data_IF_605659161879
#
_entry.id   IF_605659161879
#
_cell.length_a   1.000
_cell.length_b   1.000
_cell.length_c   1.000
_cell.angle_alpha   90.00
_cell.angle_beta   90.00
_cell.angle_gamma   90.00
#
_symmetry.space_group_name_H-M   'P 1'
#
loop_
_entity.id
_entity.type
_entity.pdbx_description
1 polymer ?
#
# COMPACT_ATOMS: atom_id res chain seq x y z
N UNK A 1 -15.72 35.44 27.63
CA UNK A 1 -15.26 35.52 26.25
C UNK A 1 -15.59 34.06 25.57
N UNK A 2 -16.32 34.17 24.62
CA UNK A 2 -17.42 32.52 24.12
C UNK A 2 -16.95 32.21 22.80
N UNK A 3 -16.75 31.60 22.62
CA UNK A 3 -17.04 30.50 20.78
C UNK A 3 -15.71 30.51 20.08
N UNK A 4 -15.40 29.81 19.48
CA UNK A 4 -14.23 29.34 18.51
C UNK A 4 -13.93 28.25 18.53
N UNK A 5 -14.59 27.31 17.98
CA UNK A 5 -14.09 26.26 17.06
C UNK A 5 -13.58 24.90 17.40
N UNK A 6 -14.47 24.20 18.13
CA UNK A 6 -13.71 22.67 17.61
C UNK A 6 -13.95 22.04 16.73
N UNK A 7 -13.14 22.10 15.68
CA UNK A 7 -13.23 21.57 14.44
C UNK A 7 -13.22 20.29 14.43
N UNK A 8 -14.77 19.49 14.22
CA UNK A 8 -15.22 18.58 14.24
C UNK A 8 -13.82 17.53 13.49
N UNK A 9 -13.51 16.36 14.07
CA UNK A 9 -12.40 15.55 13.64
C UNK A 9 -13.25 14.16 12.98
N UNK A 10 -14.38 14.90 12.21
CA UNK A 10 -15.33 13.92 11.69
C UNK A 10 -14.86 13.68 9.68
N UNK A 11 -14.00 14.46 9.23
CA UNK A 11 -13.81 14.65 8.40
C UNK A 11 -12.36 13.57 8.23
N UNK A 12 -11.70 13.05 8.73
CA UNK A 12 -10.50 12.25 8.73
C UNK A 12 -10.75 11.26 8.79
N UNK A 13 -11.49 10.43 9.00
CA UNK A 13 -12.03 8.96 9.48
C UNK A 13 -12.47 8.94 7.56
N UNK A 14 -13.70 9.25 6.96
CA UNK A 14 -14.25 8.88 6.33
C UNK A 14 -13.41 9.16 4.53
N UNK A 15 -12.33 10.36 5.04
CA UNK A 15 -11.58 10.34 3.81
C UNK A 15 -11.06 9.30 3.86
N UNK A 16 -10.32 8.30 4.97
CA UNK A 16 -9.29 7.47 5.12
C UNK A 16 -9.58 6.28 4.48
N UNK A 17 -11.36 6.01 4.99
CA UNK A 17 -12.06 4.81 4.25
C UNK A 17 -12.31 4.63 2.89
N UNK A 18 -12.61 6.20 2.09
CA UNK A 18 -13.06 6.05 1.04
C UNK A 18 -11.17 5.99 -0.28
N UNK A 19 -10.45 6.40 0.53
CA UNK A 19 -8.94 6.08 0.10
C UNK A 19 -8.90 4.34 0.34
N UNK A 20 -8.46 3.81 1.28
CA UNK A 20 -8.82 2.30 1.62
C UNK A 20 -9.38 1.21 0.45
N UNK A 21 -10.73 1.81 0.46
CA UNK A 21 -11.94 0.93 -0.66
C UNK A 21 -10.78 1.22 -2.21
N UNK A 22 -10.27 2.78 -2.60
CA UNK A 22 -9.69 3.05 -3.58
C UNK A 22 -8.48 2.19 -4.09
N UNK A 23 -7.88 2.28 -3.21
CA UNK A 23 -6.67 1.29 -2.85
C UNK A 23 -7.04 -0.46 -3.58
N UNK A 24 -7.86 -1.32 -2.50
CA UNK A 24 -7.78 -2.22 -2.59
C UNK A 24 -8.51 -2.53 -4.03
N UNK A 25 -9.65 -1.89 -4.50
CA UNK A 25 -10.10 -1.41 -6.12
C UNK A 25 -8.86 -1.62 -6.99
N UNK A 26 -7.93 -0.70 -7.10
CA UNK A 26 -6.48 -0.13 -7.66
C UNK A 26 -6.10 -1.58 -7.78
N UNK A 27 -5.76 -2.13 -6.55
CA UNK A 27 -4.88 -3.26 -6.37
C UNK A 27 -5.36 -4.71 -7.02
N UNK A 28 -6.77 -4.74 -7.04
CA UNK A 28 -7.66 -6.22 -7.31
C UNK A 28 -7.73 -5.63 -9.07
N UNK A 29 -7.24 -4.25 -9.77
CA UNK A 29 -7.70 -4.21 -11.59
C UNK A 29 -6.60 -4.72 -12.03
N UNK A 30 -5.38 -3.67 -10.77
CA UNK A 30 -3.88 -4.11 -11.80
C UNK A 30 -3.69 -5.30 -11.59
N UNK A 31 -4.01 -5.94 -10.26
CA UNK A 31 -3.57 -7.93 -10.27
C UNK A 31 -4.68 -8.28 -11.73
N UNK A 32 -5.69 -7.93 -12.43
CA UNK A 32 -5.88 -8.47 -13.19
C UNK A 32 -5.84 -8.11 -15.07
N UNK A 33 -5.01 -6.98 -14.53
CA UNK A 33 -4.25 -6.36 -15.59
C UNK A 33 -2.55 -6.90 -15.61
N UNK A 34 -1.87 -7.74 -15.00
CA UNK A 34 -1.00 -8.21 -14.66
C UNK A 34 0.13 -7.23 -14.22
N UNK A 35 0.05 -5.98 -13.93
CA UNK A 35 0.47 -4.71 -13.72
C UNK A 35 0.80 -4.69 -11.94
N UNK A 36 1.12 -5.66 -11.39
CA UNK A 36 1.76 -5.89 -9.85
C UNK A 36 2.65 -6.78 -10.18
N UNK A 37 3.36 -6.29 -8.34
CA UNK A 37 4.78 -7.03 -8.64
C UNK A 37 4.37 -7.16 -7.20
N UNK A 38 4.66 -8.83 -6.85
CA UNK A 38 4.40 -9.43 -5.09
C UNK A 38 5.42 -9.88 -4.94
N UNK A 39 5.69 -9.09 -3.24
CA UNK A 39 6.96 -9.69 -2.73
C UNK A 39 7.94 -8.57 -2.66
N UNK A 40 8.42 -9.17 -1.36
CA UNK A 40 10.15 -8.24 -1.05
C UNK A 40 10.68 -8.28 -2.07
N UNK A 41 11.42 -9.24 -2.42
CA UNK A 41 12.51 -9.68 -3.15
C UNK A 41 12.12 -9.75 -4.70
N UNK A 42 11.19 -9.58 -5.18
CA UNK A 42 10.42 -9.70 -6.24
C UNK A 42 10.46 -7.44 -6.76
N UNK A 43 9.97 -6.86 -5.71
CA UNK A 43 10.14 -5.74 -5.23
C UNK A 43 11.12 -5.13 -5.86
N UNK A 44 11.80 -5.60 -5.03
CA UNK A 44 13.75 -4.96 -4.90
C UNK A 44 14.36 -5.88 -6.16
N UNK A 45 13.77 -6.27 -6.97
CA UNK A 45 14.44 -6.81 -8.65
C UNK A 45 14.11 -6.10 -9.33
N UNK A 46 12.75 -5.78 -9.58
CA UNK A 46 11.78 -4.64 -10.53
C UNK A 46 12.33 -3.71 -10.40
N UNK A 47 12.53 -2.44 -8.78
CA UNK A 47 12.91 -1.73 -8.52
C UNK A 47 14.91 -1.29 -9.46
N UNK A 48 15.40 -2.63 -9.40
CA UNK A 48 16.61 -2.81 -9.98
C UNK A 48 17.16 -2.41 -11.48
N UNK A 49 15.87 -2.86 -12.26
CA UNK A 49 15.54 -3.38 -13.89
C UNK A 49 15.13 -1.40 -14.30
N UNK A 50 13.87 -1.98 -13.46
CA UNK A 50 12.84 -0.60 -14.22
C UNK A 50 12.14 -0.32 -13.24
N UNK A 51 13.12 0.97 -12.44
CA UNK A 51 12.35 1.59 -11.57
C UNK A 51 11.15 2.67 -12.10
N UNK A 52 11.27 3.29 -13.14
CA UNK A 52 10.65 4.03 -13.88
C UNK A 52 9.06 3.78 -14.31
N UNK A 53 8.88 2.50 -14.43
CA UNK A 53 8.12 1.59 -15.08
C UNK A 53 6.54 1.87 -13.55
N UNK A 54 7.21 2.10 -12.48
CA UNK A 54 6.56 1.99 -10.64
C UNK A 54 6.10 2.82 -10.42
N UNK A 55 4.05 3.12 -10.32
CA UNK A 55 3.76 4.01 -9.90
C UNK A 55 3.52 4.38 -8.64
N UNK A 56 3.45 3.36 -7.53
CA UNK A 56 2.90 3.04 -6.00
C UNK A 56 3.90 2.08 -5.52
N UNK A 57 4.16 2.11 -4.54
CA UNK A 57 4.86 0.99 -3.75
C UNK A 57 3.95 0.84 -2.47
N UNK A 58 3.02 -0.30 -1.99
CA UNK A 58 2.88 -0.51 -1.16
C UNK A 58 3.52 -1.53 -0.12
N UNK A 59 3.33 -0.89 1.16
CA UNK A 59 4.43 -2.15 2.66
C UNK A 59 3.19 -2.70 3.47
N UNK A 60 2.36 -3.87 2.98
CA UNK A 60 1.79 -4.31 4.08
C UNK A 60 2.48 -5.51 5.45
N UNK A 61 1.87 -4.94 6.46
CA UNK A 61 2.57 -5.51 7.56
C UNK A 61 0.91 -5.34 8.70
N UNK A 62 0.16 -6.19 9.68
CA UNK A 62 0.01 -6.79 10.71
C UNK A 62 1.10 -6.41 12.11
N UNK A 63 0.70 -6.32 12.98
CA UNK A 63 1.20 -6.47 14.11
C UNK A 63 1.86 -6.93 14.34
N UNK A 64 1.61 -8.35 14.06
CA UNK A 64 2.31 -9.26 14.34
C UNK A 64 4.10 -9.54 13.72
N UNK A 65 3.84 -8.64 12.44
CA UNK A 65 4.48 -8.87 11.76
C UNK A 65 6.27 -7.12 12.12
N UNK A 66 5.73 -6.83 12.97
CA UNK A 66 6.30 -5.50 14.08
C UNK A 66 7.92 -6.03 14.60
N UNK A 67 7.46 -7.23 14.89
CA UNK A 67 8.36 -8.20 15.85
C UNK A 67 9.77 -8.64 14.82
N UNK A 68 9.68 -8.52 13.74
CA UNK A 68 10.73 -9.02 12.37
C UNK A 68 11.18 -8.05 12.06
N UNK A 69 12.43 -8.19 12.68
CA UNK A 69 13.62 -7.29 12.20
C UNK A 69 14.15 -7.12 10.86
N UNK A 70 14.12 -8.02 10.37
CA UNK A 70 14.49 -8.45 8.84
C UNK A 70 13.70 -7.93 7.57
N UNK A 71 12.47 -7.74 8.07
CA UNK A 71 11.02 -7.63 7.47
C UNK A 71 10.76 -5.84 7.46
N UNK A 72 11.45 -4.96 8.95
CA UNK A 72 11.55 -3.67 9.01
C UNK A 72 12.31 -3.22 8.14
N UNK A 73 13.80 -4.09 8.11
CA UNK A 73 15.02 -3.52 7.57
C UNK A 73 14.86 -3.71 5.95
N UNK A 74 14.03 -4.30 5.45
CA UNK A 74 13.13 -4.48 4.10
C UNK A 74 12.55 -3.22 3.90
N UNK A 75 11.51 -3.21 4.76
CA UNK A 75 10.59 -1.68 4.31
C UNK A 75 11.58 -0.67 4.65
N UNK A 76 12.29 -0.43 5.23
CA UNK A 76 13.29 0.94 5.31
C UNK A 76 13.83 1.07 4.37
N UNK A 77 15.16 0.09 3.70
CA UNK A 77 15.18 0.07 2.21
C UNK A 77 14.39 0.88 0.99
N UNK A 78 13.39 -0.37 1.15
CA UNK A 78 12.51 -0.05 0.25
C UNK A 78 11.73 1.56 -0.36
N UNK A 79 11.49 1.82 1.45
CA UNK A 79 11.54 3.45 1.56
C UNK A 79 11.75 4.45 1.30
N UNK A 80 13.40 4.23 1.17
CA UNK A 80 14.55 5.01 1.26
C UNK A 80 14.42 4.78 -0.37
N UNK A 81 14.76 3.67 -0.46
CA UNK A 81 14.64 4.25 -2.23
C UNK A 81 13.81 4.51 -3.29
N UNK A 82 12.35 3.86 -2.95
CA UNK A 82 11.31 4.49 -3.81
C UNK A 82 11.15 6.31 -3.68
N UNK A 83 11.31 6.35 -2.49
CA UNK A 83 11.37 8.44 -2.40
C UNK A 83 11.98 8.58 -3.07
N UNK A 84 13.43 8.18 -3.34
CA UNK A 84 14.74 8.73 -4.04
C UNK A 84 14.24 9.21 -5.07
N UNK A 85 13.29 8.25 -5.93
CA UNK A 85 13.30 8.00 -7.09
C UNK A 85 11.67 9.02 -7.39
N UNK A 86 10.93 9.37 -6.19
CA UNK A 86 9.79 9.57 -6.18
C UNK A 86 8.57 9.07 -6.48
N UNK A 87 8.84 7.65 -6.53
CA UNK A 87 7.72 6.94 -6.18
C UNK A 87 6.85 7.35 -4.83
N UNK A 88 5.60 6.93 -5.16
CA UNK A 88 4.41 7.35 -3.81
C UNK A 88 4.65 5.98 -3.14
N UNK A 89 4.65 5.95 -1.83
CA UNK A 89 5.05 4.93 -0.68
C UNK A 89 3.78 5.11 -0.02
N UNK A 90 3.29 4.04 0.35
CA UNK A 90 2.30 3.64 1.29
C UNK A 90 2.23 2.49 2.26
N UNK A 91 2.22 3.14 3.89
CA UNK A 91 2.13 1.57 4.41
C UNK A 91 0.24 1.14 4.64
N UNK A 92 0.07 -0.21 4.87
CA UNK A 92 -1.02 -1.21 5.22
C UNK A 92 -1.10 -1.77 6.29
N UNK A 93 -2.13 -2.05 6.97
CA UNK A 93 -2.08 -3.04 7.66
C UNK A 93 -3.98 -3.75 7.35
N UNK A 94 -4.15 -5.00 7.68
CA UNK A 94 -5.30 -5.95 7.44
C UNK A 94 -4.95 -6.37 6.21
N UNK A 95 -4.00 -7.67 6.48
CA UNK A 95 -3.41 -8.03 5.39
C UNK A 95 -4.19 -9.01 4.94
N UNK A 96 -4.91 -9.28 5.01
CA UNK A 96 -6.10 -10.67 5.15
C UNK A 96 -7.46 -9.75 4.10
N UNK A 97 -7.61 -8.43 4.24
CA UNK A 97 -8.66 -7.91 3.24
C UNK A 97 -7.45 -7.44 1.93
N UNK A 98 -6.50 -7.47 2.33
CA UNK A 98 -5.41 -7.33 0.99
C UNK A 98 -5.04 -8.55 0.18
N UNK A 99 -5.11 -9.66 0.62
CA UNK A 99 -5.00 -11.01 0.27
C UNK A 99 -6.49 -11.19 -0.73
N UNK A 100 -7.26 -10.92 0.06
CA UNK A 100 -8.88 -11.13 -1.34
C UNK A 100 -9.28 -10.30 -1.67
N UNK A 101 -8.42 -8.85 -1.83
CA UNK A 101 -8.83 -8.17 -3.00
C UNK A 101 -7.48 -8.66 -3.90
N UNK A 102 -6.30 -8.85 -3.80
CA UNK A 102 -5.70 -9.70 -4.65
C UNK A 102 -6.11 -11.08 -5.56
N UNK A 103 -7.10 -11.61 -4.75
CA UNK A 103 -7.02 -12.84 -4.95
C UNK A 103 -6.77 -14.62 -4.54
N UNK A 104 -5.71 -14.19 -3.50
CA UNK A 104 -4.95 -14.92 -2.90
C UNK A 104 -5.55 -15.62 -1.75
N UNK A 105 -5.88 -16.84 -1.52
CA UNK A 105 -6.75 -17.76 -1.52
C UNK A 105 -5.85 -17.58 0.52
N UNK A 106 -7.11 -17.66 1.11
CA UNK A 106 -7.01 -17.33 2.73
C UNK A 106 -6.44 -18.92 3.23
N UNK A 107 -4.81 -18.14 3.39
CA UNK A 107 -3.53 -19.64 4.13
C UNK A 107 -4.76 -20.68 5.00
N UNK A 108 -4.91 -21.35 4.04
CA UNK A 108 -5.20 -23.16 4.55
C UNK A 108 -5.44 -24.20 3.53
N UNK A 109 -5.04 -25.18 3.61
CA UNK A 109 -5.66 -26.24 2.81
C UNK A 109 -5.21 -26.70 1.72
N UNK A 110 -3.96 -26.60 1.26
CA UNK A 110 -3.29 -26.96 -0.29
C UNK A 110 -2.04 -27.56 -0.14
N UNK A 111 -1.60 -29.08 -0.73
CA UNK A 111 -0.11 -29.34 -0.69
C UNK A 111 0.37 -28.40 -1.09
N UNK A 112 1.50 -27.80 -1.22
CA UNK A 112 2.91 -27.38 -1.48
C UNK A 112 2.82 -26.34 -2.32
N UNK A 113 2.28 -25.36 -2.11
CA UNK A 113 2.66 -23.82 -2.86
C UNK A 113 2.68 -23.15 -1.24
N UNK A 114 4.30 -22.21 -0.88
CA UNK A 114 4.71 -21.57 -0.21
C UNK A 114 3.50 -20.12 -0.23
N UNK A 115 3.11 -19.37 0.54
CA UNK A 115 1.69 -18.29 0.45
C UNK A 115 2.49 -17.19 -0.05
N UNK A 116 1.97 -16.35 -0.78
CA UNK A 116 2.67 -15.46 -1.79
C UNK A 116 2.86 -14.26 -1.23
N UNK A 117 4.02 -13.94 -1.00
CA UNK A 117 4.63 -12.69 -0.24
C UNK A 117 3.86 -11.55 -0.40
N UNK A 118 3.63 -10.70 0.52
CA UNK A 118 2.36 -9.85 -0.07
C UNK A 118 2.99 -8.21 1.19
N UNK A 119 4.27 -8.78 1.36
CA UNK A 119 4.66 -7.61 2.04
C UNK A 119 5.35 -6.38 1.19
N UNK A 120 5.36 -6.34 0.34
CA UNK A 120 5.56 -5.74 -0.81
C UNK A 120 4.58 -5.48 -2.44
N UNK A 121 3.67 -4.48 -2.54
CA UNK A 121 3.59 -4.52 -3.63
C UNK A 121 3.79 -3.29 -4.61
N UNK A 122 3.90 -3.62 -5.81
CA UNK A 122 4.54 -2.80 -6.68
C UNK A 122 3.24 -2.60 -8.01
N UNK A 123 2.88 -1.49 -7.90
CA UNK A 123 2.13 -1.08 -9.26
C UNK A 123 2.80 -0.18 -10.45
N UNK A 124 2.81 -1.03 -11.51
CA UNK A 124 3.47 -0.26 -12.75
C UNK A 124 2.45 0.13 -13.42
N UNK A 125 3.18 1.15 -14.35
CA UNK A 125 1.87 1.87 -14.68
C UNK A 125 0.32 1.38 -15.91
N UNK A 126 -0.10 1.44 -14.48
CA UNK A 126 -1.91 1.26 -15.24
C UNK A 126 -2.75 1.76 -16.51
N UNK A 127 -2.56 1.44 -17.56
CA UNK A 127 -3.72 1.79 -19.04
C UNK A 127 -5.03 2.94 -18.63
N UNK A 128 -5.71 2.47 -17.45
CA UNK A 128 -6.84 2.00 -17.43
C UNK A 128 -7.85 3.01 -16.02
N UNK A 129 -6.77 2.68 -14.70
CA UNK A 129 -7.43 3.07 -13.49
C UNK A 129 -7.01 4.33 -13.07
N UNK A 130 -6.35 5.14 -13.78
CA UNK A 130 -5.76 6.42 -13.56
C UNK A 130 -6.53 7.08 -12.17
N UNK A 131 -7.87 7.17 -12.48
CA UNK A 131 -8.62 7.71 -11.16
C UNK A 131 -8.21 7.60 -9.68
N UNK A 132 -8.18 6.31 -9.77
CA UNK A 132 -7.91 5.69 -7.55
C UNK A 132 -6.70 5.86 -7.71
N UNK A 133 -5.58 5.52 -8.85
CA UNK A 133 -3.75 5.57 -8.63
C UNK A 133 -3.91 6.93 -8.10
N UNK A 134 -4.57 8.49 -8.68
CA UNK A 134 -4.71 9.50 -8.89
C UNK A 134 -4.81 9.78 -7.35
N UNK A 135 -6.05 8.74 -6.75
CA UNK A 135 -6.65 9.72 -5.02
C UNK A 135 -5.67 8.61 -4.37
N UNK A 136 -5.19 7.74 -4.63
CA UNK A 136 -3.69 6.91 -3.21
C UNK A 136 -2.99 8.19 -3.50
N UNK A 137 -2.53 8.34 -4.57
CA UNK A 137 -1.27 9.31 -4.85
C UNK A 137 -1.34 10.70 -4.54
N UNK A 138 -2.78 11.02 -3.95
CA UNK A 138 -3.40 12.69 -3.61
C UNK A 138 -2.89 12.18 -2.01
N UNK A 139 -3.39 10.94 -1.67
CA UNK A 139 -3.53 10.92 -0.02
C UNK A 139 -1.86 11.26 0.29
N UNK A 140 -0.73 10.23 -0.57
CA UNK A 140 0.24 10.23 -0.16
C UNK A 140 1.11 11.12 -0.16
N UNK A 141 1.05 12.25 -1.14
CA UNK A 141 1.41 14.08 -1.17
C UNK A 141 0.80 14.65 -0.33
N UNK A 142 -0.54 14.42 0.34
CA UNK A 142 -1.02 15.30 1.37
C UNK A 142 -1.04 14.98 2.28
N UNK A 143 -0.22 13.71 2.77
CA UNK A 143 0.49 13.11 4.22
C UNK A 143 2.03 13.96 4.02
N UNK A 144 2.51 13.55 3.15
CA UNK A 144 3.78 14.30 2.76
C UNK A 144 3.97 16.09 3.37
N UNK A 145 3.12 16.80 2.95
CA UNK A 145 3.31 17.90 3.31
C UNK A 145 2.90 18.31 4.87
N UNK A 146 2.11 17.24 5.60
CA UNK A 146 2.37 17.34 6.89
C UNK A 146 3.30 17.05 7.93
N UNK A 147 4.52 15.83 7.32
CA UNK A 147 5.62 15.70 7.74
C UNK A 147 5.13 14.04 7.92
N UNK A 148 4.14 13.64 7.68
CA UNK A 148 3.79 12.31 7.19
C UNK A 148 4.68 11.41 6.58
N UNK A 149 6.01 11.26 6.78
CA UNK A 149 6.60 10.93 5.89
C UNK A 149 6.35 9.35 4.88
N UNK A 150 5.57 8.75 5.63
CA UNK A 150 5.30 7.49 5.31
C UNK A 150 3.56 7.37 5.46
N UNK A 151 2.63 7.57 4.71
CA UNK A 151 1.27 7.76 5.40
C UNK A 151 1.09 6.05 5.89
N UNK A 152 -0.21 5.61 6.87
CA UNK A 152 -0.73 4.31 7.22
C UNK A 152 -1.82 4.53 6.92
N UNK A 153 -2.64 3.43 6.09
CA UNK A 153 -3.96 3.23 5.90
C UNK A 153 -3.97 1.60 6.62
N UNK A 154 -5.23 1.57 7.28
CA UNK A 154 -5.77 0.37 8.28
C UNK A 154 -7.09 -0.41 7.00
N UNK A 155 -6.63 -1.41 6.66
CA UNK A 155 -7.69 -1.91 5.87
C UNK A 155 -8.43 -3.17 6.85
N UNK A 156 -9.69 -2.38 7.72
CA UNK A 156 -10.41 -2.81 8.62
C UNK A 156 -11.41 -3.36 7.84
N UNK A 157 -12.26 -4.78 8.68
CA UNK A 157 -13.47 -5.47 8.03
C UNK A 157 -14.54 -4.72 8.37
N UNK A 158 -15.60 -4.77 7.32
CA UNK A 158 -16.87 -4.22 8.33
C UNK A 158 -17.59 -5.56 8.61
#
# INVERSE_FOLDING_TARGET
MTLGDVWSCSCSHTQTEGVADALLELLSAARHQDCVTLGIYEAAQLLNVDPDSVVLCVLAADEEHEGDVALQIHFTLLQAFCREIHIDVLRVSGMRRLAEALGEPPTSEGPAQAPVDLHCILVTNLQVEHKKLSEVGRFCRENLCKNQWIPHISLHEH
#
